data_IF_228870454365
#
_entry.id   IF_228870454365
#
_cell.length_a   1.000
_cell.length_b   1.000
_cell.length_c   1.000
_cell.angle_alpha   90.00
_cell.angle_beta   90.00
_cell.angle_gamma   90.00
#
_symmetry.space_group_name_H-M   'P 1'
#
loop_
_entity.id
_entity.type
_entity.pdbx_description
1 polymer ?
#
# COMPACT_ATOMS: atom_id res chain seq x y z
N UNK A 1 -41.20 28.91 16.84
CA UNK A 1 -40.27 28.23 17.11
C UNK A 1 -40.49 26.83 15.98
N UNK A 2 -41.34 26.85 15.83
CA UNK A 2 -42.22 25.24 15.01
C UNK A 2 -42.08 25.30 13.33
N UNK A 3 -41.51 26.19 12.74
CA UNK A 3 -41.71 26.56 11.40
C UNK A 3 -40.06 25.96 11.07
N UNK A 4 -39.50 26.51 11.73
CA UNK A 4 -37.68 25.68 11.68
C UNK A 4 -37.72 24.57 11.90
N UNK A 5 -38.09 24.46 12.68
CA UNK A 5 -38.15 22.96 13.21
C UNK A 5 -38.79 21.84 11.95
N UNK A 6 -40.22 22.02 11.53
CA UNK A 6 -40.75 21.25 10.41
C UNK A 6 -39.89 21.48 9.19
N UNK A 7 -39.19 22.49 9.12
CA UNK A 7 -38.13 22.44 7.48
C UNK A 7 -37.23 21.82 7.99
N UNK A 8 -36.38 22.01 8.86
CA UNK A 8 -35.45 20.63 9.28
C UNK A 8 -35.47 19.55 9.33
N UNK A 9 -36.63 19.13 9.71
CA UNK A 9 -37.24 17.60 9.66
C UNK A 9 -37.60 17.04 7.99
N UNK A 10 -38.35 18.09 7.67
CA UNK A 10 -38.38 18.11 5.95
C UNK A 10 -37.14 17.52 5.00
N UNK A 11 -36.00 18.70 5.11
CA UNK A 11 -34.83 18.67 4.76
C UNK A 11 -34.18 16.68 5.01
N UNK A 12 -34.33 16.56 5.97
CA UNK A 12 -33.39 15.57 6.50
C UNK A 12 -34.15 14.44 5.80
N UNK A 13 -35.73 14.47 5.91
CA UNK A 13 -36.53 13.07 5.08
C UNK A 13 -36.14 13.14 3.85
N UNK A 14 -36.43 14.47 2.59
CA UNK A 14 -36.21 14.14 1.74
C UNK A 14 -35.33 14.17 1.07
N UNK A 15 -33.74 13.15 2.10
CA UNK A 15 -32.43 13.12 1.14
C UNK A 15 -31.93 12.24 1.75
N UNK A 16 -33.11 10.99 1.84
CA UNK A 16 -32.19 9.56 1.26
C UNK A 16 -31.70 9.48 0.10
N UNK A 17 -30.84 9.29 -0.48
CA UNK A 17 -29.95 9.42 -1.50
C UNK A 17 -29.93 7.26 -1.44
N UNK A 18 -30.63 7.12 -2.90
CA UNK A 18 -30.76 5.89 -3.34
C UNK A 18 -29.19 5.64 -2.88
N UNK A 19 -28.69 4.06 -2.35
CA UNK A 19 -27.90 4.04 -1.71
C UNK A 19 -27.00 3.10 -2.95
N UNK A 20 -27.65 2.71 -3.84
CA UNK A 20 -27.21 1.98 -5.66
C UNK A 20 -26.52 2.89 -6.20
N UNK A 21 -26.86 3.63 -6.43
CA UNK A 21 -26.94 5.30 -6.89
C UNK A 21 -25.36 5.50 -6.55
N UNK A 22 -25.64 6.10 -5.00
CA UNK A 22 -24.44 5.89 -4.38
C UNK A 22 -23.48 5.78 -5.08
N UNK A 23 -23.62 3.99 -4.27
CA UNK A 23 -22.20 3.21 -4.49
C UNK A 23 -21.83 3.29 -6.19
N UNK A 24 -22.91 2.98 -7.07
CA UNK A 24 -22.38 3.30 -8.09
C UNK A 24 -21.27 4.35 -8.48
N UNK A 25 -21.95 5.51 -8.20
CA UNK A 25 -20.84 6.93 -8.11
C UNK A 25 -19.68 6.73 -7.53
N UNK A 26 -19.74 6.11 -6.07
CA UNK A 26 -18.41 6.03 -5.53
C UNK A 26 -17.46 5.31 -6.53
N UNK A 27 -18.02 4.22 -7.01
CA UNK A 27 -17.10 3.07 -7.87
C UNK A 27 -16.51 3.50 -9.12
N UNK A 28 -17.79 4.59 -9.84
CA UNK A 28 -17.10 5.26 -10.53
C UNK A 28 -16.13 6.78 -10.25
N UNK A 29 -16.37 7.36 -9.06
CA UNK A 29 -14.48 8.04 -8.76
C UNK A 29 -13.91 7.26 -8.16
N UNK A 30 -14.00 5.79 -7.81
CA UNK A 30 -12.65 5.16 -7.15
C UNK A 30 -11.92 4.77 -8.61
N UNK A 31 -12.52 4.43 -9.75
CA UNK A 31 -12.34 3.74 -11.43
C UNK A 31 -11.56 4.94 -11.84
N UNK A 32 -11.83 6.30 -11.81
CA UNK A 32 -11.39 7.49 -12.19
C UNK A 32 -10.39 7.93 -11.57
N UNK A 33 -10.20 7.83 -10.13
CA UNK A 33 -8.62 8.01 -9.48
C UNK A 33 -7.51 7.25 -9.90
N UNK A 34 -8.00 5.99 -10.19
CA UNK A 34 -7.33 4.72 -10.64
C UNK A 34 -6.68 4.63 -11.93
N UNK A 35 -7.58 5.21 -12.38
CA UNK A 35 -7.09 5.59 -13.96
C UNK A 35 -6.33 6.21 -14.41
N UNK A 36 -6.70 7.33 -14.14
CA UNK A 36 -5.87 8.90 -14.13
C UNK A 36 -4.56 8.40 -13.50
N UNK A 37 -3.98 7.68 -12.59
CA UNK A 37 -2.90 7.09 -12.29
C UNK A 37 -2.19 6.14 -12.80
N UNK A 38 -2.80 5.24 -13.50
CA UNK A 38 -2.49 4.04 -14.60
C UNK A 38 -2.28 4.83 -15.75
N UNK A 39 -2.62 6.35 -16.23
CA UNK A 39 -2.49 6.60 -17.20
C UNK A 39 -0.97 7.47 -17.30
N UNK A 40 -0.64 7.99 -16.19
CA UNK A 40 0.89 8.37 -15.97
C UNK A 40 1.55 6.66 -15.73
N UNK A 41 1.66 6.04 -15.41
CA UNK A 41 2.14 4.69 -16.02
C UNK A 41 2.70 4.68 -17.37
N UNK A 42 1.50 4.51 -18.15
CA UNK A 42 1.15 4.60 -19.84
C UNK A 42 2.60 5.74 -20.50
N UNK A 43 2.49 6.73 -19.71
CA UNK A 43 3.63 7.56 -20.13
C UNK A 43 4.75 7.88 -19.72
N UNK A 44 5.51 6.79 -18.40
CA UNK A 44 6.33 6.19 -18.64
C UNK A 44 6.90 5.33 -19.38
N UNK A 45 5.96 4.27 -20.06
CA UNK A 45 6.29 3.00 -20.95
C UNK A 45 6.77 3.96 -22.04
N UNK A 46 5.81 5.05 -22.68
CA UNK A 46 6.74 5.69 -23.88
C UNK A 46 7.62 6.33 -23.64
N UNK A 47 8.49 6.48 -22.78
CA UNK A 47 9.31 6.81 -22.32
C UNK A 47 10.91 5.84 -21.27
N UNK A 48 10.89 4.65 -22.01
CA UNK A 48 11.51 3.67 -20.83
C UNK A 48 12.98 4.16 -20.11
N UNK A 49 13.70 4.31 -21.95
CA UNK A 49 15.00 4.99 -21.04
C UNK A 49 14.98 5.87 -19.82
N UNK A 50 14.14 6.21 -19.53
CA UNK A 50 14.21 7.56 -18.29
C UNK A 50 13.96 6.78 -17.05
N UNK A 51 12.53 5.69 -16.70
CA UNK A 51 12.02 5.09 -15.86
C UNK A 51 11.93 3.61 -15.83
N UNK A 52 12.74 2.99 -16.77
CA UNK A 52 13.31 1.44 -16.33
C UNK A 52 14.39 1.13 -16.45
N UNK A 53 14.55 -0.05 -15.78
CA UNK A 53 16.11 -0.48 -16.12
C UNK A 53 15.55 -1.94 -16.32
N UNK A 54 16.00 -2.29 -17.73
CA UNK A 54 15.23 -3.71 -17.99
C UNK A 54 14.32 -3.41 -18.18
N UNK A 55 13.25 -4.52 -18.07
CA UNK A 55 11.85 -4.56 -17.85
C UNK A 55 11.18 -4.04 -16.27
N UNK A 56 11.67 -3.57 -15.64
CA UNK A 56 11.41 -2.79 -14.21
C UNK A 56 10.96 -1.69 -14.30
N UNK A 57 9.62 -1.44 -13.71
CA UNK A 57 9.65 0.08 -13.67
C UNK A 57 10.94 0.86 -12.34
N UNK A 58 11.32 2.00 -12.71
CA UNK A 58 11.78 2.32 -11.21
C UNK A 58 10.87 2.77 -10.26
N UNK A 59 11.08 3.12 -8.97
CA UNK A 59 10.33 3.56 -8.17
C UNK A 59 10.72 4.74 -7.54
N UNK A 60 9.56 5.26 -7.77
CA UNK A 60 9.84 6.97 -7.13
C UNK A 60 10.30 7.31 -5.78
N UNK A 61 10.32 6.11 -4.84
CA UNK A 61 10.66 6.57 -3.55
C UNK A 61 12.14 5.51 -3.22
N UNK A 62 12.98 6.13 -2.55
CA UNK A 62 14.08 5.22 -1.80
C UNK A 62 13.77 4.12 -0.61
N UNK A 63 12.64 4.15 -0.36
CA UNK A 63 12.35 2.96 0.81
C UNK A 63 11.49 1.74 -0.01
N UNK A 64 10.53 2.02 -1.17
CA UNK A 64 10.11 1.35 -2.02
C UNK A 64 10.79 0.02 -2.69
N UNK A 65 12.14 0.06 -2.72
CA UNK A 65 13.30 -1.60 -2.93
C UNK A 65 12.90 -2.04 -1.84
N UNK A 66 13.31 -1.55 -0.78
CA UNK A 66 12.99 -2.10 0.51
C UNK A 66 12.17 -3.09 1.14
N UNK A 67 10.87 -2.36 1.27
CA UNK A 67 9.61 -3.18 0.71
C UNK A 67 9.67 -4.37 0.08
N UNK A 68 9.68 -3.95 -1.22
CA UNK A 68 9.47 -4.76 -2.79
C UNK A 68 10.15 -6.57 -2.21
N UNK A 69 11.47 -6.03 -1.44
CA UNK A 69 12.11 -7.01 -1.33
C UNK A 69 12.02 -7.63 -0.35
N UNK A 70 11.44 -7.54 0.54
CA UNK A 70 10.72 -7.72 2.12
C UNK A 70 9.79 -8.70 1.41
N UNK A 71 8.60 -8.26 0.38
CA UNK A 71 7.51 -8.90 -0.04
C UNK A 71 7.93 -10.56 -0.99
N UNK A 72 9.28 -10.26 -1.93
CA UNK A 72 9.95 -11.16 -2.23
C UNK A 72 10.66 -12.47 -1.71
N UNK A 73 11.49 -12.08 -0.41
CA UNK A 73 12.05 -13.04 0.64
C UNK A 73 11.06 -13.43 1.24
N UNK A 74 9.67 -12.96 1.44
CA UNK A 74 8.09 -13.52 1.83
C UNK A 74 7.82 -14.83 1.38
N UNK A 75 8.06 -14.76 -0.25
CA UNK A 75 7.34 -15.24 -0.95
C UNK A 75 8.23 -16.42 -1.63
N UNK A 76 9.34 -16.23 -1.20
CA UNK A 76 10.27 -17.19 -1.38
C UNK A 76 11.33 -18.09 0.09
N UNK A 77 10.91 -17.61 1.40
CA UNK A 77 10.79 -18.43 2.41
C UNK A 77 11.90 -18.06 2.92
N UNK A 78 13.14 -17.12 2.50
CA UNK A 78 14.37 -16.52 2.70
C UNK A 78 14.13 -15.39 3.57
N UNK A 79 13.04 -14.68 3.70
CA UNK A 79 12.87 -13.80 4.75
C UNK A 79 13.49 -13.49 5.80
N UNK A 80 14.06 -12.55 6.38
CA UNK A 80 15.11 -12.13 7.48
C UNK A 80 16.96 -12.72 7.30
N UNK A 81 16.98 -13.00 6.15
CA UNK A 81 18.21 -13.17 5.59
C UNK A 81 19.00 -11.74 5.40
N UNK A 82 19.08 -11.06 5.80
CA UNK A 82 20.10 -9.72 5.75
C UNK A 82 21.33 -9.77 5.76
N UNK A 83 22.16 -10.50 5.39
CA UNK A 83 23.65 -10.66 4.98
C UNK A 83 24.14 -9.15 4.66
N UNK A 84 23.79 -8.60 3.94
CA UNK A 84 24.38 -7.25 3.10
C UNK A 84 24.28 -6.37 3.81
N UNK A 85 22.61 -6.07 4.59
CA UNK A 85 22.50 -4.51 5.43
C UNK A 85 23.37 -4.89 6.45
N UNK A 86 23.61 -3.65 6.74
CA UNK A 86 24.13 -2.64 8.10
C UNK A 86 25.73 -3.89 7.87
N UNK A 87 26.43 -3.71 7.14
CA UNK A 87 28.03 -4.22 6.57
C UNK A 87 28.73 -3.18 7.21
N UNK A 88 29.80 -3.62 8.28
CA UNK A 88 30.01 -5.69 8.10
C UNK A 88 29.47 -5.80 9.62
N UNK A 89 28.67 -5.58 10.67
CA UNK A 89 28.46 -5.87 11.20
C UNK A 89 27.54 -7.13 10.93
N UNK A 90 26.68 -7.53 10.26
CA UNK A 90 26.52 -8.78 10.12
C UNK A 90 27.13 -9.84 9.70
N UNK A 91 28.64 -9.94 9.24
CA UNK A 91 29.92 -10.73 8.84
C UNK A 91 29.88 -11.41 9.89
N UNK A 92 29.64 -12.89 9.40
CA UNK A 92 30.24 -14.24 10.23
C UNK A 92 31.66 -13.81 10.65
N UNK A 93 32.56 -13.44 10.00
CA UNK A 93 33.93 -12.83 10.39
C UNK A 93 33.86 -12.11 11.07
N UNK A 94 33.38 -10.87 11.35
CA UNK A 94 33.37 -9.75 12.53
C UNK A 94 32.72 -10.62 13.69
N UNK A 95 31.67 -11.48 13.76
CA UNK A 95 31.21 -11.94 14.41
C UNK A 95 31.72 -12.88 15.33
N UNK A 96 32.40 -13.66 14.81
CA UNK A 96 33.83 -14.77 15.25
C UNK A 96 34.56 -13.89 16.03
N UNK A 97 35.19 -12.60 15.76
CA UNK A 97 36.15 -11.98 16.05
C UNK A 97 35.96 -11.34 17.10
N UNK A 98 34.54 -10.96 17.46
CA UNK A 98 34.14 -10.28 18.95
C UNK A 98 33.50 -11.12 19.44
N UNK A 99 33.44 -12.24 19.21
CA UNK A 99 32.78 -13.41 20.34
C UNK A 99 33.78 -13.56 21.38
N UNK A 100 33.03 -13.51 22.67
CA UNK A 100 34.09 -14.14 23.79
C UNK A 100 34.02 -15.22 23.35
N UNK A 101 35.18 -15.37 24.36
CA UNK A 101 35.66 -17.54 24.28
C UNK A 101 34.52 -17.97 25.12
N UNK A 102 34.61 -19.41 24.65
CA UNK A 102 33.43 -20.16 24.73
C UNK A 102 32.60 -20.02 26.19
N UNK A 103 33.77 -20.18 27.27
CA UNK A 103 33.23 -20.44 28.82
C UNK A 103 32.72 -19.28 29.04
N UNK A 104 32.51 -18.02 28.47
CA UNK A 104 32.05 -16.75 28.56
C UNK A 104 30.62 -16.63 28.20
N UNK A 105 30.16 -17.80 27.12
CA UNK A 105 29.24 -17.19 26.12
C UNK A 105 28.28 -18.46 26.95
N UNK A 106 26.80 -17.67 26.97
CA UNK A 106 25.46 -17.56 27.26
C UNK A 106 24.99 -18.89 26.29
N UNK A 107 24.02 -19.95 26.74
CA UNK A 107 23.79 -21.00 26.22
C UNK A 107 22.47 -20.16 25.57
N UNK A 108 22.56 -19.36 24.22
CA UNK A 108 21.37 -18.69 23.58
C UNK A 108 20.53 -19.77 22.74
N UNK A 109 19.19 -19.68 22.66
CA UNK A 109 18.51 -21.15 22.13
C UNK A 109 18.78 -20.10 21.09
N UNK A 110 19.35 -20.94 19.80
CA UNK A 110 19.64 -21.14 18.49
C UNK A 110 18.34 -20.70 18.27
N UNK A 111 17.72 -19.50 17.03
CA UNK A 111 16.46 -19.16 16.46
C UNK A 111 16.45 -20.68 15.63
N UNK A 112 15.14 -21.51 15.96
CA UNK A 112 14.60 -22.32 15.28
C UNK A 112 14.57 -22.48 13.83
N UNK A 113 15.31 -22.62 13.03
CA UNK A 113 15.93 -22.66 11.51
C UNK A 113 14.31 -23.28 10.65
N UNK A 114 13.53 -23.38 10.92
CA UNK A 114 12.39 -24.04 9.90
C UNK A 114 11.05 -23.38 11.15
N UNK A 115 11.30 -21.98 11.79
CA UNK A 115 9.69 -21.27 12.11
C UNK A 115 9.17 -20.75 10.86
N UNK A 116 8.64 -21.55 10.32
CA UNK A 116 7.55 -20.73 8.75
C UNK A 116 7.01 -19.29 9.20
N UNK A 117 7.75 -18.71 8.29
CA UNK A 117 7.12 -16.90 8.54
C UNK A 117 5.90 -16.83 8.19
N UNK A 118 5.36 -16.49 9.22
CA UNK A 118 3.96 -15.74 9.34
C UNK A 118 3.81 -14.37 8.61
N UNK A 119 2.38 -14.52 8.37
CA UNK A 119 2.00 -13.16 7.54
C UNK A 119 2.73 -12.43 8.58
N UNK A 120 2.66 -12.18 10.00
CA UNK A 120 3.01 -11.61 11.16
C UNK A 120 3.92 -10.56 10.83
N UNK A 121 4.74 -12.09 10.93
CA UNK A 121 6.22 -11.42 10.83
C UNK A 121 6.98 -10.45 9.63
N UNK A 122 5.94 -10.48 9.02
CA UNK A 122 6.16 -9.50 7.37
C UNK A 122 5.51 -8.24 7.45
N UNK A 123 5.84 -6.97 7.18
CA UNK A 123 5.30 -5.41 6.55
C UNK A 123 3.73 -6.38 6.01
N UNK A 124 2.34 -5.78 6.24
CA UNK A 124 1.20 -5.94 5.39
C UNK A 124 1.67 -5.41 3.89
N UNK A 125 2.28 -4.34 4.01
CA UNK A 125 1.79 -4.08 2.65
C UNK A 125 3.14 -4.64 1.78
N UNK A 126 4.19 -5.10 1.90
CA UNK A 126 5.65 -6.35 1.40
C UNK A 126 4.73 -7.67 1.47
N UNK A 127 3.85 -8.04 2.17
CA UNK A 127 2.76 -9.06 1.87
C UNK A 127 1.71 -9.23 0.69
N UNK A 128 1.04 -8.32 0.77
CA UNK A 128 0.09 -7.10 0.19
C UNK A 128 0.77 -7.50 -1.64
N UNK A 129 2.14 -6.50 -1.95
CA UNK A 129 3.10 -6.75 -2.94
C UNK A 129 3.41 -7.67 -3.56
N UNK A 130 3.72 -8.67 -2.50
CA UNK A 130 4.02 -10.30 -2.99
C UNK A 130 3.12 -10.74 -3.92
N UNK A 131 1.72 -10.94 -2.86
CA UNK A 131 1.03 -12.15 -3.44
C UNK A 131 0.48 -11.21 -4.75
N UNK A 132 0.65 -9.81 -4.71
CA UNK A 132 0.25 -9.13 -6.18
C UNK A 132 1.15 -9.75 -7.27
N UNK A 133 2.53 -10.02 -7.04
CA UNK A 133 3.76 -10.29 -7.99
C UNK A 133 3.04 -11.42 -8.47
N UNK A 134 2.79 -12.70 -7.40
CA UNK A 134 2.30 -14.20 -8.18
C UNK A 134 1.57 -13.88 -8.62
N UNK A 135 0.59 -12.79 -8.90
CA UNK A 135 -0.76 -12.80 -9.83
C UNK A 135 0.57 -11.97 -11.14
N UNK A 136 1.01 -11.63 -11.00
CA UNK A 136 2.01 -10.75 -12.41
C UNK A 136 3.52 -11.37 -12.78
N UNK A 137 3.19 -12.34 -12.89
CA UNK A 137 4.24 -13.31 -13.60
C UNK A 137 5.82 -13.02 -12.48
N UNK A 138 5.48 -12.75 -10.99
CA UNK A 138 6.33 -12.68 -10.45
C UNK A 138 6.97 -11.41 -10.55
N UNK A 139 6.51 -10.52 -10.92
CA UNK A 139 7.53 -9.06 -11.03
C UNK A 139 7.09 -8.42 -9.82
N UNK A 140 8.25 -8.31 -8.98
CA UNK A 140 7.40 -7.79 -7.70
C UNK A 140 7.75 -5.84 -7.88
N UNK A 141 8.53 -5.57 -8.75
CA UNK A 141 8.69 -4.04 -9.14
C UNK A 141 7.29 -3.54 -9.91
N UNK A 142 6.61 -4.58 -10.66
CA UNK A 142 5.55 -4.37 -11.37
C UNK A 142 4.28 -4.03 -10.46
N UNK A 143 4.19 -5.25 -9.68
CA UNK A 143 3.08 -5.56 -8.62
C UNK A 143 3.29 -4.46 -7.53
N UNK A 144 4.51 -4.31 -7.33
CA UNK A 144 4.66 -2.45 -6.51
C UNK A 144 4.02 -1.18 -7.53
N UNK A 145 4.48 -0.93 -8.46
CA UNK A 145 3.90 -0.02 -9.05
C UNK A 145 2.80 0.23 -9.53
N UNK A 146 1.86 -1.11 -9.47
CA UNK A 146 0.16 -1.10 -9.84
C UNK A 146 -0.30 -1.03 -8.49
N UNK A 147 0.51 -1.67 -7.04
CA UNK A 147 -0.40 -1.39 -5.63
C UNK A 147 -1.06 0.07 -5.50
N UNK A 148 -0.16 0.83 -5.50
CA UNK A 148 0.34 2.39 -5.42
C UNK A 148 -1.41 2.81 -5.76
N UNK A 149 -1.37 3.08 -7.34
CA UNK A 149 -3.03 3.38 -7.95
C UNK A 149 -4.00 2.69 -7.37
N UNK A 150 -4.38 1.39 -7.02
CA UNK A 150 -5.08 0.82 -6.19
C UNK A 150 -5.22 1.01 -4.95
N UNK A 151 -4.51 1.25 -4.49
CA UNK A 151 -4.05 1.53 -2.77
C UNK A 151 -4.95 3.07 -2.63
N UNK A 152 -4.27 4.03 -3.14
CA UNK A 152 -4.92 5.78 -3.56
C UNK A 152 -6.06 5.89 -3.81
N UNK A 153 -6.73 5.22 -4.89
CA UNK A 153 -7.97 4.89 -5.03
C UNK A 153 -8.97 4.63 -4.18
N UNK A 154 -8.53 3.77 -3.23
CA UNK A 154 -9.38 3.08 -2.14
C UNK A 154 -9.89 4.15 -1.18
N UNK A 155 -8.83 4.77 -0.81
CA UNK A 155 -9.31 5.80 0.02
C UNK A 155 -10.81 6.48 -0.42
N UNK A 156 -11.03 6.80 -1.60
CA UNK A 156 -12.40 7.49 -1.67
C UNK A 156 -13.65 6.25 -0.99
N UNK A 157 -13.38 5.06 -0.88
CA UNK A 157 -14.73 4.46 -0.27
C UNK A 157 -14.90 4.87 1.06
N UNK A 158 -13.81 4.79 2.16
CA UNK A 158 -14.58 4.73 3.60
C UNK A 158 -14.83 6.14 3.72
N UNK A 159 -14.23 7.13 2.99
CA UNK A 159 -14.75 8.52 2.97
C UNK A 159 -15.98 8.69 3.03
N UNK A 160 -16.37 8.24 1.33
CA UNK A 160 -17.78 8.06 1.22
C UNK A 160 -18.55 7.52 1.94
N UNK A 161 -18.21 6.50 2.70
CA UNK A 161 -19.56 5.70 3.44
C UNK A 161 -19.88 6.62 4.76
N UNK A 162 -18.66 6.97 5.16
CA UNK A 162 -18.42 7.82 6.42
C UNK A 162 -19.53 8.91 6.21
N UNK A 163 -19.45 9.89 5.32
CA UNK A 163 -20.55 11.03 4.75
C UNK A 163 -21.69 10.35 4.35
N UNK A 164 -22.10 9.35 3.86
CA UNK A 164 -22.84 8.75 3.28
C UNK A 164 -24.05 8.17 4.90
N UNK A 165 -23.12 7.99 5.96
CA UNK A 165 -24.02 7.34 7.07
C UNK A 165 -24.46 8.98 7.88
N UNK A 166 -23.65 9.96 7.91
CA UNK A 166 -24.00 11.24 8.54
C UNK A 166 -25.23 12.37 7.55
N UNK A 167 -25.38 10.97 6.02
CA UNK A 167 -26.89 11.84 5.38
C UNK A 167 -26.05 12.83 4.66
N UNK A 168 -24.93 13.45 4.21
CA UNK A 168 -24.65 13.98 3.45
C UNK A 168 -23.92 13.27 2.06
N UNK A 169 -24.25 12.47 1.55
CA UNK A 169 -23.26 11.51 0.67
C UNK A 169 -22.88 12.56 -0.31
N UNK A 170 -23.45 13.60 -0.78
CA UNK A 170 -22.29 14.87 -1.99
C UNK A 170 -21.02 15.16 -1.48
N UNK A 171 -21.28 15.56 -0.41
CA UNK A 171 -20.14 15.77 0.52
C UNK A 171 -19.17 14.52 0.59
N UNK A 172 -18.91 13.52 0.79
CA UNK A 172 -18.08 12.39 0.82
C UNK A 172 -17.92 12.22 -0.80
N UNK A 173 -18.40 12.69 -2.07
CA UNK A 173 -18.10 11.89 -3.36
C UNK A 173 -16.81 13.38 -3.55
N UNK A 174 -17.49 14.41 -3.14
CA UNK A 174 -16.36 15.60 -3.58
C UNK A 174 -15.89 15.85 -2.81
N UNK A 175 -15.50 15.81 -1.49
CA UNK A 175 -14.62 15.48 -0.57
C UNK A 175 -13.20 14.39 -1.08
N UNK A 176 -13.75 12.86 -0.92
CA UNK A 176 -13.14 12.09 -1.80
C UNK A 176 -12.47 12.41 -2.85
N UNK A 177 -13.05 13.30 -3.94
CA UNK A 177 -12.28 13.12 -5.32
C UNK A 177 -11.64 14.69 -5.05
N UNK A 178 -11.60 15.72 -4.34
CA UNK A 178 -10.42 16.42 -4.25
C UNK A 178 -9.45 15.75 -3.21
N UNK A 179 -9.83 14.78 -2.36
CA UNK A 179 -8.58 14.39 -1.85
C UNK A 179 -7.57 13.40 -2.54
N UNK A 180 -8.67 12.83 -3.60
CA UNK A 180 -7.86 12.29 -4.21
C UNK A 180 -6.66 12.96 -5.36
N UNK A 181 -6.79 14.26 -5.61
CA UNK A 181 -6.42 14.89 -6.83
C UNK A 181 -5.35 15.96 -6.14
N UNK A 182 -5.51 15.95 -4.58
CA UNK A 182 -4.94 16.63 -3.95
C UNK A 182 -2.99 17.11 -4.60
N UNK A 183 -2.44 18.01 -4.42
CA UNK A 183 -0.99 17.70 -4.85
C UNK A 183 -0.25 16.59 -4.30
N UNK A 184 -0.44 16.84 -2.78
CA UNK A 184 0.66 16.24 -2.15
C UNK A 184 0.52 14.19 -1.95
N UNK A 185 -0.88 14.29 -2.19
CA UNK A 185 -1.61 12.80 -2.48
C UNK A 185 -1.64 12.83 -4.06
N UNK A 186 -1.49 13.02 -4.55
CA UNK A 186 -1.23 12.72 -6.02
C UNK A 186 0.29 12.38 -6.58
N UNK A 187 1.04 13.15 -6.01
CA UNK A 187 2.44 13.03 -6.14
C UNK A 187 3.58 12.01 -5.55
N UNK A 188 2.65 11.65 -4.33
CA UNK A 188 2.97 10.33 -3.87
C UNK A 188 3.38 8.99 -4.23
#
# INVERSE_FOLDING_TARGET
MDYLSRLATRSVQAQRPNLWLFLAMLLVCYGLSAYMRLAQFETWKQNPRAYFVGERPMMTTLDAPYWLRLGREYQEGTYGTNKLRFYPDNTKSLSKRLAPPSEFQDQRPQPATTAEVGVRDVPLLSVLSGTLAAILDGNHYLAGTLLVPMLAGLFIIPLGIYFYLLGVPAAGLLGGLIGTFCAEYYML
#
